data_IF_096868277257
#
_entry.id   IF_096868277257
#
_cell.length_a   1.000
_cell.length_b   1.000
_cell.length_c   1.000
_cell.angle_alpha   90.00
_cell.angle_beta   90.00
_cell.angle_gamma   90.00
#
_symmetry.space_group_name_H-M   'P 1'
#
loop_
_entity.id
_entity.type
_entity.pdbx_description
1 polymer ?
#
# COMPACT_ATOMS: atom_id res chain seq x y z
N UNK A 1 6.09 -11.08 -22.67
CA UNK A 1 5.61 -10.02 -22.01
C UNK A 1 5.35 -8.93 -21.60
N UNK A 2 5.83 -8.20 -23.09
CA UNK A 2 5.54 -6.28 -23.06
C UNK A 2 4.62 -6.08 -23.42
N UNK A 3 3.71 -6.41 -24.11
CA UNK A 3 2.22 -6.59 -24.21
C UNK A 3 0.93 -6.97 -23.01
N UNK A 4 1.15 -8.16 -22.58
CA UNK A 4 0.75 -7.72 -20.72
C UNK A 4 1.23 -6.97 -19.90
N UNK A 5 2.21 -6.60 -19.85
CA UNK A 5 2.83 -5.69 -19.30
C UNK A 5 2.52 -4.30 -18.90
N UNK A 6 2.15 -3.74 -20.87
CA UNK A 6 1.74 -3.02 -21.15
C UNK A 6 0.03 -2.82 -21.22
N UNK A 7 -0.96 -3.55 -20.99
CA UNK A 7 -2.29 -3.51 -20.19
C UNK A 7 -2.39 -3.47 -19.28
N UNK A 8 -1.81 -4.86 -18.45
CA UNK A 8 -2.07 -4.55 -16.90
C UNK A 8 -1.44 -2.71 -16.50
N UNK A 9 -0.24 -2.31 -16.81
CA UNK A 9 -0.34 -1.07 -16.34
C UNK A 9 -1.44 0.51 -16.59
N UNK A 10 -1.78 0.24 -18.38
CA UNK A 10 -2.68 1.36 -18.27
C UNK A 10 -3.91 0.41 -17.86
N UNK A 11 -4.45 -0.32 -17.30
CA UNK A 11 -5.57 -0.80 -16.22
C UNK A 11 -5.65 -0.24 -15.19
N UNK A 12 -4.49 -0.48 -14.67
CA UNK A 12 -3.61 -0.42 -13.46
C UNK A 12 -3.49 1.45 -13.12
N UNK A 13 -3.01 2.24 -14.10
CA UNK A 13 -3.43 3.52 -13.68
C UNK A 13 -4.76 4.16 -13.55
N UNK A 14 -5.12 3.87 -15.08
CA UNK A 14 -6.75 4.11 -15.18
C UNK A 14 -7.42 3.54 -13.58
N UNK A 15 -7.74 2.21 -13.41
CA UNK A 15 -8.41 2.15 -11.91
C UNK A 15 -7.55 3.06 -10.61
N UNK A 16 -6.55 3.31 -10.89
CA UNK A 16 -6.01 3.70 -9.65
C UNK A 16 -6.34 5.81 -10.08
N UNK A 17 -7.01 5.82 -10.76
CA UNK A 17 -7.13 7.47 -11.40
C UNK A 17 -9.07 6.98 -10.67
N UNK A 18 -9.27 6.37 -11.22
CA UNK A 18 -10.25 6.39 -10.66
C UNK A 18 -11.03 6.23 -8.66
N UNK A 19 -10.10 4.95 -8.75
CA UNK A 19 -9.64 5.32 -6.62
C UNK A 19 -9.40 6.40 -6.30
N UNK A 20 -8.94 7.64 -6.67
CA UNK A 20 -8.35 8.42 -6.20
C UNK A 20 -9.85 9.24 -5.88
N UNK A 21 -10.53 9.77 -6.86
CA UNK A 21 -12.06 10.02 -6.51
C UNK A 21 -12.87 9.36 -5.65
N UNK A 22 -12.97 7.72 -5.90
CA UNK A 22 -13.71 7.03 -5.23
C UNK A 22 -13.60 6.63 -4.06
N UNK A 23 -12.12 6.80 -3.13
CA UNK A 23 -11.92 7.10 -1.89
C UNK A 23 -12.24 8.23 -1.05
N UNK A 24 -12.63 9.53 -1.68
CA UNK A 24 -13.29 10.41 -0.75
C UNK A 24 -14.69 10.24 -0.68
N UNK A 25 -15.43 9.27 -1.61
CA UNK A 25 -16.96 9.18 -1.13
C UNK A 25 -17.03 8.30 0.02
N UNK A 26 -16.63 7.69 0.56
CA UNK A 26 -16.86 6.70 1.63
C UNK A 26 -16.51 7.80 2.77
N UNK A 27 -15.11 8.41 2.87
CA UNK A 27 -14.81 9.39 3.45
C UNK A 27 -15.52 10.34 4.11
N UNK A 28 -16.77 11.22 3.06
CA UNK A 28 -17.60 12.18 3.41
C UNK A 28 -18.95 12.04 3.86
N UNK A 29 -19.06 10.58 3.10
CA UNK A 29 -20.91 10.36 3.51
C UNK A 29 -20.91 9.77 5.16
N UNK A 30 -22.33 9.83 5.34
CA UNK A 30 -22.36 8.62 6.72
C UNK A 30 -21.96 7.83 6.69
N UNK A 31 -21.14 7.48 8.22
CA UNK A 31 -20.83 5.86 7.84
C UNK A 31 -21.67 4.96 8.41
N UNK A 32 -21.47 3.81 7.56
CA UNK A 32 -22.52 2.49 7.51
C UNK A 32 -23.46 3.18 6.17
N UNK A 33 -24.19 4.10 5.70
CA UNK A 33 -25.35 4.62 5.09
C UNK A 33 -25.05 3.55 3.33
N UNK A 34 -25.87 3.38 2.49
CA UNK A 34 -26.17 2.38 1.65
C UNK A 34 -24.98 2.98 0.56
N UNK A 35 -24.42 4.13 0.43
CA UNK A 35 -23.55 5.31 -0.41
C UNK A 35 -22.18 4.85 0.08
N UNK A 36 -21.94 4.62 1.64
CA UNK A 36 -20.77 4.34 1.99
C UNK A 36 -20.30 2.44 1.60
N UNK A 37 -21.06 1.62 2.27
CA UNK A 37 -20.91 0.46 1.96
C UNK A 37 -20.57 0.17 0.42
N UNK A 38 -21.47 1.00 -0.08
CA UNK A 38 -21.21 0.36 -1.54
C UNK A 38 -20.25 0.79 -2.33
N UNK A 39 -19.81 2.34 -1.80
CA UNK A 39 -17.98 2.81 -2.89
C UNK A 39 -17.24 2.64 -2.02
N UNK A 40 -17.09 1.39 -0.98
CA UNK A 40 -16.10 1.02 0.17
C UNK A 40 -15.99 -0.28 -0.41
N UNK A 41 -17.00 -0.92 -0.98
CA UNK A 41 -17.13 -2.39 -1.82
C UNK A 41 -16.30 -2.21 -3.13
N UNK A 42 -16.61 -1.15 -4.08
CA UNK A 42 -16.21 -0.58 -5.00
C UNK A 42 -14.46 -0.59 -4.87
N UNK A 43 -14.28 0.66 -4.32
CA UNK A 43 -13.29 1.08 -3.66
C UNK A 43 -12.06 -0.74 -4.03
N UNK A 44 -12.84 -1.39 -2.69
CA UNK A 44 -12.02 -2.26 -2.27
C UNK A 44 -11.51 -3.49 -3.41
N UNK A 45 -12.46 -3.97 -4.10
CA UNK A 45 -12.28 -4.67 -5.33
C UNK A 45 -11.04 -3.82 -5.88
N UNK A 46 -11.37 -2.78 -6.40
CA UNK A 46 -10.47 -1.91 -7.22
C UNK A 46 -8.98 -1.81 -6.65
N UNK A 47 -9.08 -1.65 -5.17
CA UNK A 47 -7.50 -1.66 -4.90
C UNK A 47 -6.65 -3.29 -5.06
N UNK A 48 -7.88 -4.24 -4.59
CA UNK A 48 -7.27 -5.20 -4.77
C UNK A 48 -6.94 -5.52 -6.76
N UNK A 49 -7.78 -5.27 -7.04
CA UNK A 49 -6.94 -5.23 -8.89
C UNK A 49 -5.72 -4.76 -8.65
N UNK A 50 -5.39 -2.98 -8.41
CA UNK A 50 -4.39 -2.30 -8.58
C UNK A 50 -3.06 -3.18 -7.98
N UNK A 51 -3.23 -3.58 -6.48
CA UNK A 51 -2.22 -4.25 -6.12
C UNK A 51 -2.38 -5.69 -6.48
N UNK A 52 -2.95 -6.46 -7.04
CA UNK A 52 -2.33 -7.53 -7.74
C UNK A 52 -1.76 -7.21 -9.04
N UNK A 53 -2.61 -6.42 -10.20
CA UNK A 53 -1.72 -5.73 -11.30
C UNK A 53 -0.06 -5.32 -10.96
N UNK A 54 -0.01 -4.66 -9.84
CA UNK A 54 1.25 -4.14 -9.47
C UNK A 54 2.43 -5.25 -8.97
N UNK A 55 1.98 -6.48 -8.20
CA UNK A 55 2.35 -7.21 -7.89
C UNK A 55 2.95 -8.02 -9.39
N UNK A 56 2.02 -8.34 -10.34
CA UNK A 56 2.21 -9.07 -11.29
C UNK A 56 3.75 -8.60 -12.25
N UNK A 57 3.70 -7.25 -12.21
CA UNK A 57 4.08 -5.83 -12.92
C UNK A 57 5.75 -5.98 -12.42
N UNK A 58 5.32 -5.84 -11.39
CA UNK A 58 6.61 -5.92 -10.58
C UNK A 58 7.67 -7.09 -10.81
N UNK A 59 7.04 -8.52 -10.75
CA UNK A 59 7.64 -9.93 -10.92
C UNK A 59 7.83 -9.75 -12.06
N UNK A 60 7.72 -9.51 -13.53
CA UNK A 60 7.63 -9.32 -14.63
C UNK A 60 9.13 -8.65 -15.17
N UNK A 61 9.12 -7.92 -14.17
CA UNK A 61 10.57 -6.90 -14.21
C UNK A 61 11.27 -7.23 -13.40
N UNK A 62 11.16 -8.08 -12.47
CA UNK A 62 12.18 -8.52 -11.29
C UNK A 62 13.01 -10.21 -11.90
N UNK A 63 11.83 -10.46 -13.11
CA UNK A 63 12.58 -11.69 -13.83
C UNK A 63 13.18 -11.19 -14.85
N UNK A 64 13.09 -10.25 -15.81
CA UNK A 64 13.18 -10.10 -17.39
C UNK A 64 13.17 -8.62 -17.18
N UNK A 65 13.34 -7.88 -16.86
CA UNK A 65 13.74 -6.27 -17.02
C UNK A 65 13.63 -5.65 -18.53
N UNK A 66 15.24 -6.40 -19.03
CA UNK A 66 15.34 -6.22 -20.21
C UNK A 66 14.29 -6.23 -21.61
N UNK A 67 13.33 -7.03 -21.46
CA UNK A 67 12.28 -7.52 -22.32
C UNK A 67 11.43 -6.52 -21.96
N UNK A 68 11.18 -6.22 -20.42
CA UNK A 68 10.10 -5.21 -20.20
C UNK A 68 10.33 -4.04 -20.86
N UNK A 69 10.88 -3.28 -20.70
CA UNK A 69 11.73 -1.97 -21.01
C UNK A 69 12.57 -1.72 -22.25
N UNK A 70 13.45 -2.59 -22.86
CA UNK A 70 14.34 -1.96 -23.75
C UNK A 70 13.78 -2.27 -25.12
N UNK A 71 13.08 -3.25 -25.44
CA UNK A 71 12.06 -3.58 -26.47
C UNK A 71 12.87 -3.78 -27.81
N UNK A 72 13.96 -4.46 -27.66
CA UNK A 72 15.34 -4.76 -28.73
C UNK A 72 16.05 -3.73 -28.75
N UNK A 73 15.95 -2.74 -28.09
CA UNK A 73 17.67 -2.07 -27.98
C UNK A 73 18.87 -2.69 -27.51
N UNK A 74 19.63 -2.44 -28.17
CA UNK A 74 21.04 -3.26 -27.36
C UNK A 74 21.83 -2.18 -26.80
N UNK A 75 22.48 -2.88 -25.77
CA UNK A 75 22.74 -1.92 -24.70
C UNK A 75 24.52 -2.85 -24.61
N UNK A 76 25.68 -1.63 -24.50
CA UNK A 76 27.12 -2.62 -24.13
C UNK A 76 26.52 -3.49 -22.89
N UNK A 77 27.18 -4.52 -22.80
CA UNK A 77 27.27 -5.63 -21.49
C UNK A 77 27.37 -4.80 -19.83
N UNK A 78 28.26 -3.93 -19.63
CA UNK A 78 27.95 -2.86 -18.66
C UNK A 78 27.13 -2.33 -18.21
N UNK A 79 26.45 -1.94 -19.54
CA UNK A 79 25.79 -0.66 -19.46
C UNK A 79 24.16 -1.23 -19.17
N UNK A 80 24.05 -2.96 -19.51
CA UNK A 80 22.97 -3.60 -19.61
C UNK A 80 23.16 -3.85 -18.15
N UNK A 81 24.19 -5.04 -17.41
CA UNK A 81 24.35 -5.30 -16.12
C UNK A 81 23.47 -4.61 -15.26
N UNK A 82 24.24 -2.70 -15.29
CA UNK A 82 23.93 -1.76 -14.50
C UNK A 82 22.44 -1.44 -14.49
N UNK A 83 22.13 -1.40 -15.57
CA UNK A 83 20.10 -1.19 -16.14
C UNK A 83 19.60 -2.31 -14.94
N UNK A 84 19.99 -3.81 -15.70
CA UNK A 84 19.14 -4.89 -15.47
C UNK A 84 19.26 -4.96 -13.86
N UNK A 85 20.37 -4.45 -12.90
CA UNK A 85 20.54 -4.17 -11.74
C UNK A 85 19.66 -3.44 -10.99
N UNK A 86 19.61 -2.04 -11.63
CA UNK A 86 19.13 -0.81 -11.09
C UNK A 86 17.24 -0.72 -11.03
N UNK A 87 16.92 -2.00 -12.43
CA UNK A 87 15.70 -2.24 -12.70
C UNK A 87 14.66 -3.02 -11.70
N UNK A 88 15.82 -3.84 -11.22
CA UNK A 88 15.16 -5.58 -10.33
C UNK A 88 15.44 -4.74 -8.58
N UNK A 89 15.93 -3.97 -8.72
CA UNK A 89 16.24 -3.29 -6.90
C UNK A 89 14.90 -2.37 -6.88
N UNK A 90 14.74 -1.57 -8.47
CA UNK A 90 13.43 -0.64 -8.11
C UNK A 90 12.15 -1.54 -7.91
N UNK A 91 12.20 -2.83 -8.86
CA UNK A 91 11.17 -3.67 -8.96
C UNK A 91 10.47 -3.92 -7.73
N UNK A 92 11.79 -4.80 -6.96
CA UNK A 92 11.56 -4.95 -5.63
C UNK A 92 10.87 -4.28 -4.76
N UNK A 93 11.21 -3.36 -4.25
CA UNK A 93 10.55 -2.06 -3.77
C UNK A 93 9.11 -1.25 -4.39
N UNK A 94 8.72 -1.44 -5.70
CA UNK A 94 7.26 -1.47 -6.22
C UNK A 94 6.60 -3.01 -5.89
N UNK A 95 7.14 -3.93 -5.64
CA UNK A 95 6.57 -5.09 -5.10
C UNK A 95 6.40 -5.36 -3.33
N UNK A 96 6.91 -4.72 -2.73
CA UNK A 96 6.54 -4.54 -1.75
C UNK A 96 5.72 -3.33 -1.10
N UNK A 97 5.46 -2.72 -1.97
CA UNK A 97 4.65 -1.52 -1.61
C UNK A 97 2.83 -1.97 -1.84
N UNK A 98 3.26 -2.93 -3.09
CA UNK A 98 2.16 -3.91 -3.82
C UNK A 98 1.40 -4.76 -3.20
N UNK A 99 2.35 -5.10 -2.32
CA UNK A 99 2.14 -6.35 -1.03
C UNK A 99 1.55 -5.66 -0.10
N UNK A 100 2.06 -4.60 0.30
CA UNK A 100 1.72 -3.28 1.46
C UNK A 100 0.25 -3.14 1.55
N UNK A 101 -0.21 -2.15 -0.11
CA UNK A 101 -1.36 -2.11 -0.35
C UNK A 101 -2.15 -3.15 -0.44
N UNK A 102 -1.95 -4.50 -0.59
CA UNK A 102 -2.79 -5.55 -0.63
C UNK A 102 -3.21 -6.03 0.56
N UNK A 103 -2.07 -5.54 1.72
CA UNK A 103 -2.70 -6.86 3.36
C UNK A 103 -3.30 -5.53 4.09
N UNK A 104 -2.90 -3.83 4.00
CA UNK A 104 -3.82 -3.22 4.20
C UNK A 104 -5.38 -2.72 3.80
N UNK A 105 -5.45 -3.06 2.69
CA UNK A 105 -6.74 -3.12 1.60
C UNK A 105 -7.51 -4.40 2.51
N UNK A 106 -7.04 -5.78 2.22
CA UNK A 106 -7.47 -6.08 3.11
C UNK A 106 -7.34 -6.98 4.38
N UNK A 107 -6.83 -6.30 4.99
CA UNK A 107 -6.75 -6.12 6.16
C UNK A 107 -8.82 -5.55 6.42
N UNK A 108 -8.34 -4.32 6.35
CA UNK A 108 -9.44 -3.23 6.37
C UNK A 108 -10.74 -3.31 6.08
N UNK A 109 -10.86 -4.69 5.16
CA UNK A 109 -12.29 -5.28 5.20
C UNK A 109 -12.23 -6.41 5.43
N UNK A 110 -11.31 -7.08 5.53
CA UNK A 110 -11.71 -8.10 6.43
C UNK A 110 -11.93 -8.11 7.97
N UNK A 111 -11.70 -6.99 8.69
CA UNK A 111 -11.52 -6.94 10.40
C UNK A 111 -12.99 -6.35 10.53
N UNK A 112 -13.66 -5.62 9.32
CA UNK A 112 -14.89 -5.90 9.51
C UNK A 112 -16.14 -6.17 9.85
N UNK A 113 -15.69 -7.74 9.01
CA UNK A 113 -16.56 -9.06 8.65
C UNK A 113 -16.57 -9.82 10.04
N UNK A 114 -15.13 -9.94 10.95
CA UNK A 114 -15.16 -10.66 11.55
C UNK A 114 -14.85 -9.82 13.22
N UNK A 115 -14.80 -8.78 13.28
CA UNK A 115 -15.26 -7.87 14.12
C UNK A 115 -14.45 -8.42 15.41
N UNK A 116 -14.79 -8.67 16.52
CA UNK A 116 -14.30 -8.95 17.65
C UNK A 116 -14.13 -10.47 18.01
N UNK A 117 -14.79 -11.09 16.99
CA UNK A 117 -14.60 -12.73 16.51
C UNK A 117 -12.99 -12.68 15.50
N UNK A 118 -11.71 -12.48 16.17
CA UNK A 118 -10.51 -12.31 15.44
C UNK A 118 -9.95 -14.15 14.72
N UNK A 119 -10.77 -14.98 15.73
CA UNK A 119 -10.38 -16.55 15.33
C UNK A 119 -10.27 -16.87 13.53
N UNK A 120 -11.08 -16.57 13.08
CA UNK A 120 -11.23 -17.06 11.78
C UNK A 120 -9.63 -15.80 10.76
N UNK A 121 -9.04 -15.30 11.60
CA UNK A 121 -7.69 -14.25 11.16
C UNK A 121 -6.65 -15.15 11.35
N UNK A 122 -6.50 -16.34 12.38
CA UNK A 122 -5.27 -16.98 12.38
C UNK A 122 -5.46 -18.24 11.84
N UNK A 123 -5.45 -17.82 10.40
CA UNK A 123 -5.28 -18.86 9.15
C UNK A 123 -4.02 -18.52 8.21
N UNK A 124 -3.47 -19.40 8.20
CA UNK A 124 -2.07 -19.59 7.29
C UNK A 124 -2.53 -18.38 5.63
N UNK A 125 -3.46 -18.82 5.06
CA UNK A 125 -3.83 -17.93 3.61
C UNK A 125 -4.13 -16.66 4.14
N UNK A 126 -4.62 -16.21 5.45
CA UNK A 126 -4.48 -15.07 5.89
C UNK A 126 -3.35 -14.55 6.33
N UNK A 127 -2.15 -14.91 7.51
CA UNK A 127 -1.41 -14.48 7.85
C UNK A 127 0.24 -14.92 6.37
N UNK A 128 -0.19 -15.29 5.70
CA UNK A 128 1.29 -15.48 4.77
C UNK A 128 1.65 -14.44 4.09
N UNK A 129 0.41 -13.75 3.52
CA UNK A 129 1.04 -12.50 2.85
C UNK A 129 1.57 -11.13 3.79
N UNK A 130 1.26 -11.12 5.27
CA UNK A 130 1.01 -10.26 6.14
C UNK A 130 2.92 -10.58 6.68
N UNK A 131 3.14 -12.48 6.57
CA UNK A 131 4.54 -12.15 6.72
C UNK A 131 5.34 -12.07 5.54
N UNK A 132 5.35 -11.74 4.46
CA UNK A 132 5.54 -11.78 3.54
C UNK A 132 6.13 -10.38 3.18
N UNK A 133 4.89 -9.86 3.40
CA UNK A 133 5.47 -8.43 3.83
C UNK A 133 6.58 -7.99 5.09
N UNK A 134 6.24 -8.87 6.06
CA UNK A 134 7.52 -7.94 7.33
C UNK A 134 8.65 -8.39 6.61
N UNK A 135 9.01 -10.07 5.94
CA UNK A 135 10.06 -10.49 5.29
C UNK A 135 10.85 -9.52 4.45
N UNK A 136 10.10 -9.40 3.25
CA UNK A 136 10.23 -8.32 2.57
C UNK A 136 10.63 -6.53 2.84
N UNK A 137 9.81 -6.04 3.80
CA UNK A 137 10.23 -5.10 4.36
C UNK A 137 11.76 -5.22 5.06
N UNK A 138 11.75 -6.30 5.86
CA UNK A 138 13.32 -6.28 6.74
C UNK A 138 14.70 -6.63 5.70
N UNK A 139 14.06 -7.08 4.50
CA UNK A 139 15.05 -7.54 3.45
C UNK A 139 15.47 -5.90 2.47
N UNK A 140 14.06 -5.48 2.32
CA UNK A 140 14.25 -3.94 2.23
C UNK A 140 15.15 -2.94 2.75
N UNK A 141 14.67 -3.20 3.92
CA UNK A 141 15.49 -2.09 5.03
C UNK A 141 16.78 -2.10 4.76
N UNK A 142 17.83 -3.99 5.16
CA UNK A 142 18.81 -4.03 5.38
C UNK A 142 19.33 -3.39 3.72
N UNK A 143 19.01 -3.76 2.93
CA UNK A 143 19.51 -3.52 1.29
C UNK A 143 19.14 -1.85 0.82
N UNK A 144 18.18 -0.64 1.87
CA UNK A 144 18.08 0.40 2.02
C UNK A 144 19.24 0.90 2.43
N UNK A 145 19.77 0.48 3.69
CA UNK A 145 21.02 0.80 4.45
C UNK A 145 22.46 0.42 3.96
N UNK A 146 22.66 -0.65 3.28
CA UNK A 146 23.72 -0.97 2.19
C UNK A 146 23.77 0.28 1.17
N UNK A 147 22.40 0.91 0.32
CA UNK A 147 22.43 1.91 -0.47
C UNK A 147 22.56 2.91 -0.07
N UNK A 148 22.15 3.18 1.13
CA UNK A 148 21.61 4.39 1.33
C UNK A 148 20.59 5.13 0.37
N UNK A 149 19.77 4.52 0.05
CA UNK A 149 18.77 4.49 -0.27
C UNK A 149 17.20 4.95 0.67
N UNK A 150 17.34 6.18 1.23
CA UNK A 150 16.71 6.63 2.00
C UNK A 150 14.93 6.27 1.81
N UNK A 151 14.88 5.93 0.93
CA UNK A 151 13.48 5.69 0.20
C UNK A 151 12.51 4.48 0.42
N UNK A 152 14.00 3.12 0.51
CA UNK A 152 13.67 2.11 0.89
C UNK A 152 13.35 2.03 1.99
N UNK A 153 14.06 2.69 3.19
CA UNK A 153 14.50 2.71 4.26
C UNK A 153 13.04 3.11 4.63
N UNK A 154 12.14 3.99 4.57
CA UNK A 154 11.09 4.53 5.05
C UNK A 154 9.93 3.43 4.79
N UNK A 155 9.77 3.13 3.51
CA UNK A 155 8.68 2.16 3.33
C UNK A 155 8.98 0.71 3.86
N UNK A 156 10.05 0.52 4.01
CA UNK A 156 10.06 -0.94 4.54
C UNK A 156 9.97 -1.14 5.73
N UNK A 157 10.42 0.36 6.83
CA UNK A 157 9.31 0.48 8.24
C UNK A 157 7.87 0.40 8.07
N UNK A 158 7.83 1.08 7.15
CA UNK A 158 6.11 1.24 7.02
C UNK A 158 5.68 -0.50 6.79
N UNK A 159 6.42 -0.73 6.08
CA UNK A 159 5.52 -2.66 6.19
C UNK A 159 6.08 -2.95 7.10
N UNK A 160 7.16 -3.27 8.16
CA UNK A 160 7.56 -3.70 9.24
C UNK A 160 6.13 -3.05 10.30
N UNK A 161 5.45 -2.11 10.59
CA UNK A 161 4.82 -1.49 11.42
C UNK A 161 3.69 -1.66 10.94
N UNK A 162 3.39 -2.15 10.04
CA UNK A 162 1.92 -2.38 9.74
C UNK A 162 1.85 -4.30 9.44
N UNK A 163 3.13 -4.80 9.22
CA UNK A 163 2.58 -6.40 9.68
C UNK A 163 2.65 -6.36 10.89
N UNK A 164 3.40 -6.02 11.81
CA UNK A 164 3.68 -5.59 13.28
C UNK A 164 1.80 -5.55 13.69
N UNK A 165 1.89 -4.50 13.61
CA UNK A 165 0.29 -3.92 13.90
C UNK A 165 -0.36 -5.24 13.63
N UNK A 166 -0.58 -5.59 12.30
CA UNK A 166 -1.80 -6.89 12.01
C UNK A 166 -1.76 -8.10 12.84
N UNK A 167 -0.76 -8.33 12.76
CA UNK A 167 -0.55 -9.37 13.63
C UNK A 167 -0.50 -9.34 14.98
N UNK A 168 0.02 -8.38 16.05
CA UNK A 168 -0.18 -7.48 17.38
C UNK A 168 -2.11 -7.71 17.25
N UNK A 169 -2.74 -7.05 16.44
CA UNK A 169 -3.99 -7.41 16.36
C UNK A 169 -4.59 -8.29 16.37
N UNK A 170 -4.22 -9.48 15.69
CA UNK A 170 -4.79 -11.10 15.40
C UNK A 170 -4.61 -11.86 16.39
N UNK A 171 -3.48 -11.21 17.32
CA UNK A 171 -3.46 -11.87 18.04
C UNK A 171 -3.23 -11.76 19.49
N UNK A 172 -3.78 -10.28 20.10
CA UNK A 172 -3.90 -9.72 21.41
C UNK A 172 -5.12 -10.58 21.58
N UNK A 173 -4.75 -11.11 23.51
CA UNK A 173 -5.81 -11.41 23.79
C UNK A 173 -7.49 -10.95 23.85
N UNK A 174 -7.28 -9.66 24.59
CA UNK A 174 -8.68 -9.20 24.46
C UNK A 174 -8.53 -7.94 23.94
N UNK A 175 -10.03 -7.58 23.07
CA UNK A 175 -9.99 -6.46 22.13
C UNK A 175 -11.07 -5.43 23.10
N UNK A 176 -10.74 -3.91 22.49
CA UNK A 176 -11.78 -2.99 23.14
C UNK A 176 -12.92 -2.92 22.72
N UNK A 177 -13.89 -2.70 23.15
CA UNK A 177 -15.00 -2.70 22.26
C UNK A 177 -15.88 -1.41 20.98
N UNK A 178 -15.85 -2.59 20.09
CA UNK A 178 -16.04 -1.72 18.87
C UNK A 178 -14.45 -1.28 18.29
N UNK A 179 -13.47 -1.98 18.71
CA UNK A 179 -11.98 -1.49 18.48
C UNK A 179 -11.83 -1.54 16.84
N UNK A 180 -12.52 -3.25 15.94
CA UNK A 180 -12.22 -3.18 14.84
C UNK A 180 -13.00 -2.09 13.99
N UNK A 181 -14.09 -1.27 14.37
CA UNK A 181 -14.04 -0.37 14.12
C UNK A 181 -13.06 0.59 13.47
N UNK A 182 -12.06 1.05 14.43
CA UNK A 182 -10.65 1.74 14.36
C UNK A 182 -9.06 1.29 13.68
N UNK A 183 -9.65 -0.21 13.42
CA UNK A 183 -8.79 -1.02 12.63
C UNK A 183 -8.91 -0.87 11.22
N UNK A 184 -10.42 -0.71 11.21
CA UNK A 184 -11.10 -1.07 9.72
C UNK A 184 -10.38 0.58 9.28
N UNK A 185 -10.89 1.44 10.16
CA UNK A 185 -10.76 2.80 9.21
C UNK A 185 -9.59 3.41 9.00
N UNK A 186 -8.62 3.00 10.36
CA UNK A 186 -7.08 3.21 10.35
C UNK A 186 -6.19 2.40 9.16
N UNK A 187 -7.03 1.09 8.80
CA UNK A 187 -6.30 0.38 7.43
C UNK A 187 -7.02 0.98 6.05
N UNK A 188 -8.40 1.63 6.36
CA UNK A 188 -8.55 1.95 4.59
C UNK A 188 -7.44 3.13 4.57
N UNK A 189 -7.92 4.18 5.74
CA UNK A 189 -7.02 5.47 4.95
C UNK A 189 -5.50 5.00 5.17
N UNK A 190 -4.45 3.92 5.34
CA UNK A 190 -3.74 3.53 4.67
C UNK A 190 -3.48 3.21 3.36
N UNK A 191 -4.67 2.38 2.98
CA UNK A 191 -4.60 2.03 1.66
C UNK A 191 -5.03 3.08 0.73
N UNK A 192 -5.60 4.77 1.42
CA UNK A 192 -6.06 5.58 0.67
C UNK A 192 -4.50 6.48 0.41
N UNK A 193 -3.29 6.61 1.42
CA UNK A 193 -1.94 6.76 1.76
C UNK A 193 -0.98 6.02 1.12
N UNK A 194 -1.24 4.88 0.37
CA UNK A 194 -0.53 3.81 -0.39
C UNK A 194 -1.10 4.26 -1.68
N UNK A 195 -2.31 4.80 -2.11
CA UNK A 195 -2.79 5.12 -3.49
C UNK A 195 -2.25 6.71 -3.73
N UNK A 196 -2.45 7.37 -2.85
CA UNK A 196 -1.90 8.88 -3.50
C UNK A 196 -0.55 9.13 -2.96
N UNK A 197 0.30 8.11 -2.49
CA UNK A 197 1.97 8.29 -2.57
C UNK A 197 2.09 7.55 -3.86
N UNK A 198 1.88 6.38 -4.35
CA UNK A 198 1.89 6.20 -5.70
C UNK A 198 1.54 7.24 -6.69
N UNK A 199 0.50 7.63 -6.87
CA UNK A 199 0.09 9.05 -7.72
C UNK A 199 1.13 9.94 -7.80
N UNK A 200 1.41 10.58 -6.41
CA UNK A 200 2.37 11.60 -6.26
C UNK A 200 3.68 11.25 -6.76
N UNK A 201 4.71 9.72 -6.21
CA UNK A 201 5.48 9.33 -7.09
C UNK A 201 5.33 8.97 -8.33
N UNK A 202 4.19 8.62 -9.34
CA UNK A 202 4.86 8.66 -10.51
C UNK A 202 4.45 9.54 -11.28
N UNK A 203 2.81 10.04 -11.22
CA UNK A 203 1.87 11.16 -11.85
C UNK A 203 2.34 12.79 -11.48
N UNK A 204 2.35 12.89 -9.82
CA UNK A 204 2.69 14.20 -9.22
C UNK A 204 4.14 14.32 -9.73
N UNK A 205 5.11 13.51 -9.90
CA UNK A 205 6.66 13.56 -10.29
C UNK A 205 6.42 14.45 -11.83
N UNK A 206 5.63 14.08 -12.75
CA UNK A 206 5.21 14.31 -14.05
C UNK A 206 4.80 15.79 -13.83
N UNK A 207 3.68 15.92 -13.46
CA UNK A 207 3.26 17.71 -12.85
C UNK A 207 3.81 18.53 -11.98
N UNK A 208 4.46 18.00 -11.34
CA UNK A 208 5.34 19.17 -10.47
C UNK A 208 6.56 19.29 -11.03
N UNK A 209 6.93 18.77 -12.31
CA UNK A 209 8.26 18.16 -12.83
C UNK A 209 8.73 19.88 -13.16
N UNK A 210 8.23 21.00 -13.61
CA UNK A 210 8.19 22.27 -13.49
C UNK A 210 8.04 23.03 -12.74
N UNK A 211 7.50 22.71 -11.34
CA UNK A 211 7.28 23.57 -10.08
C UNK A 211 8.89 23.50 -9.07
N UNK A 212 8.85 22.11 -9.35
CA UNK A 212 9.80 21.42 -7.98
C UNK A 212 11.23 21.13 -8.95
N UNK A 213 12.24 21.03 -7.85
CA UNK A 213 13.55 21.22 -8.60
C UNK A 213 14.07 19.35 -8.58
N UNK A 214 14.95 18.90 -9.21
CA UNK A 214 15.04 17.62 -9.85
C UNK A 214 15.76 16.58 -8.29
N UNK A 215 16.28 17.39 -7.33
CA UNK A 215 16.45 16.65 -6.28
C UNK A 215 15.48 16.68 -5.34
N UNK A 216 14.09 17.43 -5.11
CA UNK A 216 13.02 17.66 -4.70
C UNK A 216 11.77 16.79 -4.73
N UNK A 217 12.24 16.29 -6.36
CA UNK A 217 11.37 15.43 -6.68
C UNK A 217 10.87 13.88 -6.10
N UNK A 218 11.92 13.36 -5.06
CA UNK A 218 11.92 11.98 -4.04
C UNK A 218 10.73 12.66 -3.07
N UNK A 219 10.76 14.16 -2.57
CA UNK A 219 9.99 14.75 -1.53
C UNK A 219 8.62 14.24 -1.86
N UNK A 220 8.22 13.90 -3.01
CA UNK A 220 6.56 14.29 -3.84
C UNK A 220 6.17 12.45 -2.60
N UNK A 221 7.08 11.79 -2.49
CA UNK A 221 6.59 10.48 -1.77
C UNK A 221 6.51 10.41 -0.85
N UNK A 222 6.49 11.34 0.14
CA UNK A 222 6.06 11.56 1.68
C UNK A 222 5.23 12.59 1.99
N UNK A 223 4.41 13.25 0.78
CA UNK A 223 2.94 13.95 0.97
C UNK A 223 2.17 13.42 1.42
N UNK A 224 1.34 12.09 0.96
CA UNK A 224 0.43 11.53 1.30
C UNK A 224 0.86 10.76 2.39
N UNK A 225 2.04 10.29 2.95
CA UNK A 225 2.53 9.59 4.27
C UNK A 225 1.85 10.63 5.18
N UNK A 226 3.03 11.77 4.96
CA UNK A 226 2.15 12.72 6.49
C UNK A 226 1.08 13.12 6.35
N UNK A 227 0.87 13.72 5.31
CA UNK A 227 -0.96 14.10 5.55
C UNK A 227 -1.78 13.13 5.92
N UNK A 228 -1.42 12.09 5.08
CA UNK A 228 -2.38 10.63 6.32
C UNK A 228 -2.11 10.40 7.62
N UNK A 229 -0.78 10.07 8.01
CA UNK A 229 -0.54 9.33 9.36
C UNK A 229 -1.12 10.80 9.90
N UNK A 230 -1.31 12.28 10.24
CA UNK A 230 -1.95 12.95 10.74
C UNK A 230 -3.55 12.72 10.78
N UNK A 231 -3.93 12.42 9.95
CA UNK A 231 -5.54 12.39 9.89
C UNK A 231 -5.50 10.94 10.37
N UNK A 232 -5.26 10.18 10.59
CA UNK A 232 -5.29 8.86 11.13
C UNK A 232 -5.39 9.11 12.68
N UNK A 233 -4.34 10.23 12.87
CA UNK A 233 -4.18 10.45 14.23
C UNK A 233 -5.05 11.04 14.57
N UNK A 234 -5.23 12.02 14.12
CA UNK A 234 -6.63 13.09 14.65
C UNK A 234 -7.87 12.07 14.83
N UNK A 235 -8.25 11.48 14.03
CA UNK A 235 -9.56 11.03 13.45
C UNK A 235 -9.82 9.51 14.22
N UNK A 236 -8.87 8.98 14.72
CA UNK A 236 -8.85 8.45 15.75
C UNK A 236 -9.45 8.50 16.61
N UNK A 237 -8.63 9.38 17.21
CA UNK A 237 -9.61 10.19 18.30
C UNK A 237 -10.82 10.53 18.76
N UNK A 238 -11.19 11.27 17.13
CA UNK A 238 -12.36 12.02 17.02
C UNK A 238 -13.54 10.30 16.87
N UNK A 239 -13.09 9.20 16.28
CA UNK A 239 -14.14 8.62 16.28
C UNK A 239 -13.82 6.91 17.03
N UNK A 240 -12.70 7.18 18.11
CA UNK A 240 -13.14 6.29 19.66
C UNK A 240 -14.51 6.84 20.41
N UNK A 241 -14.36 8.26 20.60
CA UNK A 241 -15.37 9.29 21.50
C UNK A 241 -16.60 8.80 20.64
N UNK A 242 -16.81 9.30 19.36
CA UNK A 242 -17.96 8.76 18.66
C UNK A 242 -18.64 7.23 18.82
N UNK A 243 -18.05 6.82 18.64
CA UNK A 243 -17.68 5.16 18.68
C UNK A 243 -18.19 4.44 20.17
N UNK A 244 -17.62 5.04 21.07
CA UNK A 244 -17.90 4.91 22.46
C UNK A 244 -16.52 3.26 22.39
N UNK A 245 -15.69 3.56 21.76
CA UNK A 245 -14.45 2.70 22.28
C UNK A 245 -14.26 2.35 22.87
N UNK A 246 -14.18 1.31 23.84
CA UNK A 246 -13.60 1.45 25.61
C UNK A 246 -13.14 0.20 25.93
N UNK A 247 -11.82 0.45 27.13
CA UNK A 247 -11.24 -1.09 26.93
C UNK A 247 -12.56 -2.22 27.56
N UNK A 248 -12.72 -3.48 27.36
CA UNK A 248 -13.57 -4.51 27.93
C UNK A 248 -13.49 -4.30 28.96
N UNK A 249 -15.02 -3.66 29.78
CA UNK A 249 -14.70 -4.30 31.28
C UNK A 249 -14.87 -5.56 31.72
N UNK A 250 -14.07 -6.45 31.92
CA UNK A 250 -14.19 -7.36 32.79
C UNK A 250 -15.15 -7.76 34.04
#
# INVERSE_FOLDING_TARGET
>A
MSFIHTILLYSHIFLGALCLVLFWVPVICGKGTKLHKLSGRYYYFMMVFIAGSGIVMSLMVLFDPAQVYLKGAILPAEKLAKFVSERRHFSAFLLLLSVLTWVTVRHAYVVLKVQAERQPLRTWHYLLPVVSLMLGSLFMLGYGFNTGTWLFMIFAMVGVFTSTGIVRYVFRAELANRQWIIEHFSSMIGSGIALYTAFFAAGGRKLLSELISREWQLATWLIAPIVGTLAISLLTKHFSRKFRVSPSTK
#
